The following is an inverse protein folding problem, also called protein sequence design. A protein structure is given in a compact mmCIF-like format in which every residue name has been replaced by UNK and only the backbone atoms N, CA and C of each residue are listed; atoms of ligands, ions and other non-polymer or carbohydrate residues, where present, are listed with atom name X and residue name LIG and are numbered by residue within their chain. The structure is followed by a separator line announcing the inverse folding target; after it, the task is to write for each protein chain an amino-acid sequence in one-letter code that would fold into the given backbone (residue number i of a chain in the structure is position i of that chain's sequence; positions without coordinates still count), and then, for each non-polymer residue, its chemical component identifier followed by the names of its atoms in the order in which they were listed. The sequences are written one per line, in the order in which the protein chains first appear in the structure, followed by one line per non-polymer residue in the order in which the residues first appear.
data_IF_375428642143
#
_entry.id   IF_375428642143
#
_cell.length_a   1.000
_cell.length_b   1.000
_cell.length_c   1.000
_cell.angle_alpha   90.00
_cell.angle_beta   90.00
_cell.angle_gamma   90.00
#
_symmetry.space_group_name_H-M   'P 1'
#
loop_
_entity.id
_entity.type
_entity.pdbx_description
1 polymer ?
#
# COMPACT_ATOMS: atom_id res chain seq x y z
N UNK A 1 11.43 -55.66 -43.08
CA UNK A 1 11.31 -55.51 -41.97
C UNK A 1 12.38 -54.16 -41.07
N UNK A 2 11.35 -53.05 -40.72
CA UNK A 2 11.70 -52.55 -40.42
C UNK A 2 10.65 -51.52 -39.20
N UNK A 3 10.87 -51.55 -37.91
CA UNK A 3 10.28 -51.68 -36.89
C UNK A 3 9.72 -49.74 -36.83
N UNK A 4 8.91 -49.56 -35.98
CA UNK A 4 8.08 -48.22 -35.54
C UNK A 4 9.18 -47.09 -34.38
N UNK A 5 9.25 -46.08 -35.09
CA UNK A 5 9.66 -45.56 -34.03
C UNK A 5 9.24 -44.94 -32.81
N UNK A 6 8.71 -44.95 -31.54
CA UNK A 6 8.05 -44.15 -30.71
C UNK A 6 8.78 -43.15 -29.90
N UNK A 7 7.97 -42.05 -30.23
CA UNK A 7 8.56 -40.73 -29.48
C UNK A 7 7.74 -40.94 -28.37
N UNK A 8 9.22 -40.55 -27.63
CA UNK A 8 9.03 -40.20 -25.76
C UNK A 8 8.60 -38.56 -26.37
N UNK A 9 7.87 -38.22 -25.43
CA UNK A 9 7.58 -36.81 -24.93
C UNK A 9 7.87 -36.78 -23.34
N UNK A 10 9.41 -36.33 -23.27
CA UNK A 10 10.00 -35.98 -21.91
C UNK A 10 9.16 -34.84 -21.92
N UNK A 11 8.45 -34.21 -20.55
CA UNK A 11 7.97 -33.22 -20.50
C UNK A 11 9.29 -32.82 -19.83
N UNK A 12 9.86 -31.48 -19.99
CA UNK A 12 10.29 -30.70 -19.18
C UNK A 12 9.49 -30.00 -18.16
N UNK A 13 9.27 -30.36 -16.94
CA UNK A 13 8.50 -29.67 -15.82
C UNK A 13 9.73 -28.53 -15.09
N UNK A 14 9.48 -27.56 -16.27
CA UNK A 14 10.54 -25.98 -15.87
C UNK A 14 9.79 -25.60 -14.23
N UNK A 15 10.90 -25.90 -13.25
CA UNK A 15 10.79 -25.49 -11.98
C UNK A 15 10.86 -23.58 -12.39
N UNK A 16 9.66 -22.94 -12.34
CA UNK A 16 9.65 -21.98 -12.14
C UNK A 16 9.82 -21.37 -10.44
N UNK A 17 11.48 -21.37 -10.55
CA UNK A 17 11.37 -20.78 -9.13
C UNK A 17 10.61 -19.18 -9.09
N UNK A 18 9.75 -19.18 -8.23
CA UNK A 18 9.05 -17.87 -7.56
C UNK A 18 9.84 -16.99 -6.64
N UNK A 19 10.17 -16.24 -7.54
CA UNK A 19 10.79 -15.04 -6.96
C UNK A 19 10.31 -14.32 -6.16
N UNK A 20 10.10 -14.47 -4.92
CA UNK A 20 9.46 -13.36 -4.11
C UNK A 20 11.00 -11.95 -3.91
N UNK A 21 10.12 -10.94 -3.40
CA UNK A 21 10.46 -9.61 -3.13
C UNK A 21 11.20 -9.92 -1.94
N UNK A 22 12.44 -9.31 -1.38
CA UNK A 22 12.92 -8.63 -0.24
C UNK A 22 11.63 -8.06 0.57
N UNK A 23 11.87 -8.94 1.91
CA UNK A 23 11.06 -8.40 3.10
C UNK A 23 11.79 -8.12 4.24
N UNK A 24 11.22 -7.28 4.90
CA UNK A 24 11.96 -6.59 5.74
C UNK A 24 11.49 -7.25 6.90
N UNK A 25 13.00 -7.44 8.03
CA UNK A 25 12.65 -8.50 8.90
C UNK A 25 14.01 -7.63 10.22
N UNK A 26 13.51 -8.05 11.10
CA UNK A 26 14.99 -7.83 12.38
C UNK A 26 15.32 -8.93 13.27
N UNK A 27 15.80 -8.93 13.54
CA UNK A 27 16.56 -10.57 14.36
C UNK A 27 17.88 -10.40 14.40
N UNK A 28 18.78 -11.20 14.90
CA UNK A 28 20.00 -11.47 15.20
C UNK A 28 20.60 -12.38 14.32
N UNK A 29 21.75 -12.83 13.25
CA UNK A 29 22.35 -13.66 12.60
C UNK A 29 23.35 -14.38 13.65
N UNK A 30 23.61 -15.17 13.61
CA UNK A 30 24.63 -15.97 14.58
C UNK A 30 25.67 -16.24 13.67
N UNK A 31 26.71 -16.49 13.22
CA UNK A 31 27.19 -17.28 12.04
C UNK A 31 28.33 -18.36 12.65
N UNK A 32 27.89 -19.82 12.08
CA UNK A 32 28.38 -21.02 12.98
C UNK A 32 29.94 -21.15 12.01
N UNK A 33 30.24 -20.48 10.78
CA UNK A 33 31.21 -20.46 9.76
C UNK A 33 31.61 -18.82 9.31
N UNK A 34 32.56 -19.36 8.74
CA UNK A 34 33.16 -17.98 7.98
C UNK A 34 32.30 -17.98 6.29
N UNK A 35 31.56 -16.97 5.82
CA UNK A 35 30.94 -17.01 4.75
C UNK A 35 30.94 -16.01 4.03
N UNK A 36 30.71 -16.03 2.70
CA UNK A 36 30.97 -14.09 2.06
C UNK A 36 29.71 -13.62 2.60
N UNK A 37 29.63 -12.24 1.93
CA UNK A 37 28.86 -11.23 2.48
C UNK A 37 28.59 -9.81 1.32
N UNK A 38 27.65 -10.44 0.48
CA UNK A 38 27.50 -9.97 -0.76
C UNK A 38 26.68 -8.62 -0.54
N UNK A 39 26.87 -7.50 -1.54
CA UNK A 39 26.16 -6.73 -1.70
C UNK A 39 25.07 -6.85 -2.68
N UNK A 40 25.38 -7.57 -3.36
CA UNK A 40 24.24 -8.41 -4.21
C UNK A 40 24.34 -10.19 -4.54
N UNK A 41 23.06 -10.54 -4.07
CA UNK A 41 23.08 -11.82 -4.39
C UNK A 41 22.78 -12.21 -5.85
N UNK A 42 21.73 -11.43 -6.70
CA UNK A 42 21.48 -11.50 -7.82
C UNK A 42 22.68 -11.20 -9.00
N UNK A 43 23.66 -10.76 -8.61
CA UNK A 43 24.75 -10.14 -9.45
C UNK A 43 26.11 -10.99 -9.06
N UNK A 44 26.06 -11.43 -7.54
CA UNK A 44 27.31 -11.91 -6.36
C UNK A 44 28.68 -11.06 -6.32
N UNK A 45 27.83 -9.66 -6.20
CA UNK A 45 29.22 -8.90 -6.11
C UNK A 45 29.59 -8.36 -4.99
N UNK A 46 30.49 -8.86 -4.54
CA UNK A 46 31.23 -8.83 -2.73
C UNK A 46 32.71 -7.76 -2.73
N UNK A 47 32.75 -6.50 -3.49
CA UNK A 47 33.84 -6.09 -4.28
C UNK A 47 35.35 -5.77 -3.50
N UNK A 48 34.72 -5.70 -1.68
CA UNK A 48 35.95 -6.01 -1.01
C UNK A 48 35.90 -7.17 0.03
N UNK A 49 35.68 -8.47 -0.36
CA UNK A 49 35.72 -9.19 0.42
C UNK A 49 35.66 -9.63 1.50
N UNK A 50 34.11 -8.78 1.74
CA UNK A 50 33.37 -8.93 3.17
C UNK A 50 32.87 -10.22 3.74
N UNK A 51 33.33 -10.77 4.25
CA UNK A 51 32.79 -12.25 5.28
C UNK A 51 32.32 -11.82 6.97
N UNK A 52 31.25 -13.23 6.99
CA UNK A 52 30.89 -12.89 8.50
C UNK A 52 32.00 -14.15 9.43
N UNK A 53 32.11 -13.88 10.60
CA UNK A 53 32.92 -14.80 11.37
C UNK A 53 32.54 -14.92 12.57
N UNK A 54 32.13 -16.68 12.42
CA UNK A 54 31.82 -18.04 13.22
C UNK A 54 32.16 -16.95 15.03
N UNK A 55 30.75 -17.19 15.47
CA UNK A 55 30.49 -16.83 16.78
C UNK A 55 30.16 -15.60 16.82
N UNK A 56 30.04 -14.42 15.68
CA UNK A 56 30.15 -13.19 15.81
C UNK A 56 28.03 -13.01 15.74
N UNK A 57 27.59 -12.30 16.34
CA UNK A 57 26.07 -11.87 15.90
C UNK A 57 26.07 -10.79 15.42
N UNK A 58 25.42 -10.69 14.30
CA UNK A 58 25.02 -9.44 13.26
C UNK A 58 23.37 -9.18 13.15
N UNK A 59 23.07 -7.96 13.14
CA UNK A 59 22.14 -7.42 13.05
C UNK A 59 20.90 -8.10 11.52
N UNK A 60 20.34 -8.59 11.98
CA UNK A 60 19.30 -9.18 10.17
C UNK A 60 18.28 -7.67 9.98
N UNK A 61 18.31 -7.46 8.72
CA UNK A 61 17.24 -5.77 8.50
C UNK A 61 16.84 -6.46 7.41
N UNK A 62 16.34 -7.44 6.47
CA UNK A 62 15.92 -7.54 5.50
C UNK A 62 16.04 -9.32 5.39
N UNK A 63 15.31 -9.89 4.57
CA UNK A 63 15.32 -11.15 4.18
C UNK A 63 14.67 -11.08 2.57
N UNK A 64 15.38 -12.39 1.97
CA UNK A 64 14.82 -12.45 0.53
C UNK A 64 13.39 -13.00 0.09
N UNK A 65 13.11 -13.84 1.15
CA UNK A 65 11.42 -14.24 0.78
C UNK A 65 11.18 -14.61 2.91
N UNK A 66 10.24 -14.83 2.81
CA UNK A 66 9.37 -15.51 3.68
C UNK A 66 9.92 -16.66 4.88
N UNK A 67 10.54 -17.44 3.98
CA UNK A 67 11.33 -18.78 4.63
C UNK A 67 12.74 -18.83 4.56
N UNK A 68 13.21 -17.89 3.93
CA UNK A 68 14.53 -16.99 3.63
C UNK A 68 15.81 -18.06 3.26
N UNK A 69 16.16 -17.64 2.24
CA UNK A 69 17.75 -18.36 1.80
C UNK A 69 18.90 -17.60 2.39
N UNK A 70 18.22 -16.14 2.19
CA UNK A 70 19.56 -15.65 2.05
C UNK A 70 19.03 -14.24 3.34
N UNK A 71 20.06 -13.57 4.35
CA UNK A 71 19.43 -12.31 5.40
C UNK A 71 20.68 -11.42 4.89
N UNK A 72 19.78 -10.70 4.64
CA UNK A 72 20.82 -9.10 4.63
C UNK A 72 20.65 -8.86 6.20
N UNK A 73 22.05 -8.80 6.76
CA UNK A 73 22.59 -8.00 8.06
C UNK A 73 23.47 -6.66 7.68
N UNK A 74 23.66 -6.46 9.00
CA UNK A 74 24.89 -5.16 8.95
C UNK A 74 26.20 -5.68 9.49
N UNK A 75 27.35 -5.47 9.08
CA UNK A 75 28.26 -5.58 8.82
C UNK A 75 29.00 -4.26 9.56
N UNK A 76 29.79 -4.14 10.48
CA UNK A 76 30.23 -3.34 11.35
C UNK A 76 31.15 -2.91 10.41
N UNK A 77 31.80 -1.54 10.94
CA UNK A 77 32.65 -1.16 10.33
C UNK A 77 33.15 -1.26 8.44
N UNK A 78 31.95 -1.46 7.78
CA UNK A 78 32.26 -1.59 6.20
C UNK A 78 31.73 -0.20 5.95
N UNK A 79 32.14 0.59 4.49
CA UNK A 79 31.23 1.37 3.49
C UNK A 79 30.32 1.43 3.19
N UNK A 80 29.74 -0.42 2.86
CA UNK A 80 28.76 -0.77 2.24
C UNK A 80 28.01 -1.71 3.97
N UNK A 81 27.67 -1.44 4.51
CA UNK A 81 27.62 -2.06 6.03
C UNK A 81 26.76 -3.29 5.32
N UNK A 82 25.10 -3.08 4.59
CA UNK A 82 24.39 -4.08 4.68
C UNK A 82 24.82 -5.22 3.25
N UNK A 83 24.86 -6.36 3.56
CA UNK A 83 25.26 -7.49 3.64
C UNK A 83 24.44 -8.77 3.02
N UNK A 84 24.14 -9.36 2.16
CA UNK A 84 23.23 -10.85 2.13
C UNK A 84 24.84 -12.06 1.93
N UNK A 85 24.23 -12.73 3.71
CA UNK A 85 24.40 -13.82 4.02
C UNK A 85 23.85 -14.84 3.66
N UNK A 86 23.77 -16.04 2.94
CA UNK A 86 23.19 -17.16 3.03
C UNK A 86 22.73 -17.53 4.77
N UNK A 87 21.18 -18.13 4.54
CA UNK A 87 20.61 -18.47 5.94
C UNK A 87 21.57 -19.43 6.67
N UNK A 88 21.63 -20.61 5.72
CA UNK A 88 22.95 -21.63 6.36
C UNK A 88 23.83 -21.91 6.74
N UNK A 89 24.22 -20.50 6.60
CA UNK A 89 25.54 -20.07 7.11
C UNK A 89 25.93 -20.25 8.70
N UNK A 90 24.45 -19.97 9.21
CA UNK A 90 24.00 -20.28 11.19
C UNK A 90 23.09 -20.37 11.44
N UNK A 91 22.98 -19.35 12.64
CA UNK A 91 21.48 -19.69 13.25
C UNK A 91 20.89 -18.16 13.57
N UNK A 92 19.55 -18.38 13.01
CA UNK A 92 18.68 -16.97 13.44
C UNK A 92 17.74 -17.39 14.47
N UNK A 93 18.17 -16.23 15.54
CA UNK A 93 17.30 -15.95 16.47
C UNK A 93 16.59 -14.22 16.63
N UNK A 94 15.07 -14.59 16.80
CA UNK A 94 14.64 -13.61 17.03
C UNK A 94 13.92 -12.80 15.94
N UNK A 95 13.81 -13.85 14.65
CA UNK A 95 13.23 -13.17 13.79
C UNK A 95 12.06 -12.79 13.79
N UNK A 96 11.58 -11.66 13.48
CA UNK A 96 10.35 -10.82 13.15
C UNK A 96 10.15 -9.62 12.05
N UNK A 97 9.24 -10.28 11.43
CA UNK A 97 8.96 -9.85 9.83
C UNK A 97 8.10 -8.49 10.27
N UNK A 98 8.20 -7.31 9.47
CA UNK A 98 7.49 -6.15 9.63
C UNK A 98 7.53 -5.39 10.63
N UNK A 99 8.93 -5.41 11.48
CA UNK A 99 9.38 -4.59 12.61
C UNK A 99 10.17 -3.20 11.73
N UNK A 100 8.93 -1.97 11.33
CA UNK A 100 9.62 -0.86 11.02
C UNK A 100 9.80 -0.18 12.37
N UNK A 101 10.73 0.69 12.49
CA UNK A 101 10.93 1.17 14.19
C UNK A 101 10.45 0.95 15.58
N UNK A 102 11.61 0.55 16.21
CA UNK A 102 11.51 0.30 17.49
C UNK A 102 12.88 0.62 17.94
N UNK A 103 13.31 2.28 17.89
CA UNK A 103 14.11 2.76 18.98
C UNK A 103 13.77 4.55 18.74
N UNK A 104 12.88 5.11 19.47
CA UNK A 104 12.85 6.25 19.97
C UNK A 104 11.70 5.70 21.31
N UNK A 105 12.16 5.44 22.33
CA UNK A 105 11.07 5.89 23.52
C UNK A 105 11.48 6.88 23.57
N UNK A 106 10.07 7.88 23.15
CA UNK A 106 9.29 8.68 24.25
C UNK A 106 7.63 8.30 24.24
N UNK A 107 6.98 8.25 25.55
CA UNK A 107 6.14 8.26 26.03
C UNK A 107 5.31 8.71 24.81
N UNK A 108 4.54 7.58 23.85
CA UNK A 108 3.25 7.13 23.34
C UNK A 108 3.39 6.32 22.00
N UNK A 109 4.89 5.54 22.21
CA UNK A 109 4.97 4.56 20.99
C UNK A 109 4.30 3.59 21.02
N UNK A 110 3.61 2.86 21.80
CA UNK A 110 2.47 1.95 21.98
C UNK A 110 1.36 1.85 21.28
N UNK A 111 0.63 3.50 21.38
CA UNK A 111 -0.53 4.81 21.36
C UNK A 111 -0.09 4.37 19.65
N UNK A 112 -0.07 4.16 18.68
CA UNK A 112 0.19 4.19 17.16
C UNK A 112 -0.18 2.81 16.80
N UNK A 113 0.15 1.75 17.83
CA UNK A 113 -0.02 0.53 17.28
C UNK A 113 -1.06 -0.34 18.26
N UNK A 114 -1.72 0.40 19.05
CA UNK A 114 -2.99 -0.22 19.58
C UNK A 114 -4.73 -0.01 19.11
N UNK A 115 -5.73 -0.75 18.69
CA UNK A 115 -6.38 -0.82 18.31
C UNK A 115 -7.16 0.32 19.11
N UNK A 116 -8.35 1.21 18.10
CA UNK A 116 -9.23 2.18 18.73
C UNK A 116 -8.16 3.21 19.21
N UNK A 117 -7.24 3.79 19.45
CA UNK A 117 -6.82 4.92 19.17
C UNK A 117 -6.52 6.38 18.22
N UNK A 118 -7.38 6.22 17.55
CA UNK A 118 -7.37 7.06 16.28
C UNK A 118 -8.29 8.11 16.95
N UNK A 119 -7.90 8.92 16.02
CA UNK A 119 -8.90 10.26 16.31
C UNK A 119 -9.69 10.20 15.02
N UNK A 120 -9.20 9.65 14.02
CA UNK A 120 -10.42 9.89 12.77
C UNK A 120 -10.09 8.51 11.87
N UNK A 121 -10.52 8.85 10.62
CA UNK A 121 -9.93 7.93 9.85
C UNK A 121 -9.64 8.93 8.47
N UNK A 122 -8.37 8.44 7.46
CA UNK A 122 -8.32 9.03 6.17
C UNK A 122 -8.69 7.69 4.74
N UNK A 123 -10.25 8.60 3.94
CA UNK A 123 -9.76 7.48 3.26
C UNK A 123 -9.47 8.05 2.15
N UNK A 124 -8.93 6.92 1.22
CA UNK A 124 -7.78 6.93 0.33
C UNK A 124 -8.38 7.17 -0.78
N UNK A 125 -8.61 7.40 -2.11
CA UNK A 125 -9.40 7.42 -3.06
C UNK A 125 -8.10 7.29 -4.43
N UNK A 126 -7.95 6.79 -5.27
CA UNK A 126 -7.00 6.34 -6.28
C UNK A 126 -8.14 6.80 -7.30
N UNK A 127 -7.75 7.96 -8.15
CA UNK A 127 -7.82 7.95 -9.73
C UNK A 127 -7.09 7.14 -10.22
N UNK A 128 -7.65 5.95 -10.94
CA UNK A 128 -6.64 4.87 -11.15
C UNK A 128 -6.23 4.70 -12.61
N UNK A 129 -6.63 5.34 -13.72
CA UNK A 129 -5.93 6.19 -15.19
C UNK A 129 -4.56 6.78 -14.09
N UNK A 130 -4.45 7.90 -13.62
CA UNK A 130 -3.47 8.53 -13.63
C UNK A 130 -2.53 8.01 -12.55
N UNK A 131 -2.48 7.20 -11.57
CA UNK A 131 -1.86 6.42 -10.87
C UNK A 131 -0.95 5.20 -11.72
N UNK A 132 -1.63 4.56 -12.73
CA UNK A 132 -1.11 3.58 -13.74
C UNK A 132 -0.12 4.27 -14.74
N UNK A 133 -0.31 5.19 -14.87
CA UNK A 133 0.38 6.04 -15.87
C UNK A 133 1.34 7.10 -15.22
N UNK A 134 1.42 7.58 -14.16
CA UNK A 134 1.83 8.53 -13.44
C UNK A 134 2.83 8.48 -12.62
N UNK A 135 2.48 7.36 -11.93
CA UNK A 135 3.42 6.53 -10.66
C UNK A 135 4.15 5.83 -10.87
N UNK A 136 5.58 5.84 -10.39
CA UNK A 136 6.34 4.73 -10.60
C UNK A 136 6.39 3.24 -9.40
N UNK A 137 6.35 2.41 -10.15
CA UNK A 137 5.62 1.35 -8.69
C UNK A 137 6.98 0.57 -9.80
N UNK A 138 7.40 -0.45 -8.33
CA UNK A 138 7.98 -1.55 -8.74
C UNK A 138 7.26 -3.33 -9.14
N UNK A 139 7.51 -3.92 -10.84
CA UNK A 139 6.83 -4.75 -10.62
C UNK A 139 6.00 -4.57 -11.52
N UNK A 140 4.56 -6.15 -12.02
CA UNK A 140 3.70 -5.57 -12.67
C UNK A 140 2.64 -5.67 -11.40
N UNK A 141 1.75 -4.61 -12.12
CA UNK A 141 0.26 -4.18 -11.53
C UNK A 141 -0.36 -4.98 -12.45
N UNK A 142 -1.65 -5.80 -12.56
CA UNK A 142 -2.39 -6.36 -13.08
C UNK A 142 -3.45 -5.91 -13.34
N UNK A 143 -4.12 -4.64 -12.21
CA UNK A 143 -5.27 -3.65 -12.37
C UNK A 143 -4.66 -3.11 -13.61
N UNK A 144 -3.52 -2.36 -13.75
CA UNK A 144 -2.92 -1.04 -14.60
C UNK A 144 -2.80 -2.07 -15.99
N UNK A 145 -2.29 -3.32 -15.62
CA UNK A 145 -2.26 -4.09 -17.55
C UNK A 145 -3.26 -3.87 -17.80
N UNK A 146 -4.57 -4.35 -17.21
CA UNK A 146 -5.82 -4.25 -17.41
C UNK A 146 -6.74 -3.40 -17.89
N UNK A 147 -6.04 -1.82 -17.41
CA UNK A 147 -6.57 -1.27 -17.75
C UNK A 147 -5.98 -0.66 -18.94
N UNK A 148 -4.63 -0.64 -19.18
CA UNK A 148 -3.88 -0.54 -20.89
C UNK A 148 -4.76 -1.02 -21.55
N UNK A 149 -5.27 -2.57 -21.43
CA UNK A 149 -5.26 -3.69 -22.59
C UNK A 149 -7.28 -2.93 -23.00
N UNK A 150 -8.02 -2.58 -21.40
CA UNK A 150 -9.07 -2.11 -21.82
C UNK A 150 -10.45 -3.34 -21.42
N UNK A 151 -9.06 -4.40 -20.71
CA UNK A 151 -9.78 -5.48 -20.15
C UNK A 151 -11.16 -4.87 -18.59
N UNK A 152 -10.11 -4.00 -17.95
CA UNK A 152 -10.83 -2.81 -16.71
C UNK A 152 -11.00 -1.43 -17.31
N UNK A 153 -12.44 -1.18 -17.41
CA UNK A 153 -12.75 -0.16 -16.84
C UNK A 153 -12.98 0.80 -15.75
N UNK A 154 -12.18 1.68 -15.76
CA UNK A 154 -11.94 2.32 -14.31
C UNK A 154 -12.33 3.83 -14.70
N UNK A 155 -13.85 4.65 -14.66
CA UNK A 155 -14.24 5.93 -14.90
C UNK A 155 -14.20 6.47 -13.45
N UNK A 156 -14.62 6.01 -12.58
CA UNK A 156 -14.30 6.72 -11.46
C UNK A 156 -13.77 6.03 -10.72
N UNK A 157 -13.73 7.13 -9.17
CA UNK A 157 -12.57 7.01 -7.96
C UNK A 157 -12.73 5.46 -7.62
N UNK A 158 -11.53 4.85 -7.57
CA UNK A 158 -11.27 3.85 -6.71
C UNK A 158 -10.86 3.44 -5.08
N UNK A 159 -10.92 2.33 -4.48
CA UNK A 159 -10.57 2.40 -2.93
C UNK A 159 -8.95 1.98 -3.33
N UNK A 160 -8.42 2.85 -2.40
CA UNK A 160 -6.89 2.45 -2.23
C UNK A 160 -7.14 2.15 -0.60
N UNK A 161 -7.44 2.69 0.30
CA UNK A 161 -7.85 1.86 1.96
C UNK A 161 -8.70 2.97 3.01
N UNK A 162 -9.45 3.03 3.83
CA UNK A 162 -9.74 3.01 4.50
C UNK A 162 -8.70 3.45 6.16
N UNK A 163 -8.02 4.71 6.63
CA UNK A 163 -6.81 4.48 7.37
C UNK A 163 -7.51 4.89 8.55
N UNK A 164 -7.84 4.25 9.55
CA UNK A 164 -8.00 4.74 11.20
C UNK A 164 -6.83 5.38 11.00
N UNK A 165 -6.63 6.57 11.93
CA UNK A 165 -5.31 7.22 12.12
C UNK A 165 -5.27 8.59 12.99
N UNK A 166 -4.02 8.36 13.64
CA UNK A 166 -4.28 9.74 15.21
C UNK A 166 -3.31 10.55 14.52
N UNK A 167 -3.59 12.01 14.90
CA UNK A 167 -2.72 13.33 14.25
C UNK A 167 -1.10 13.42 15.04
N UNK A 168 -1.42 12.44 16.06
CA UNK A 168 0.25 12.67 16.99
C UNK A 168 1.17 11.57 16.32
N UNK A 169 0.59 10.44 15.39
CA UNK A 169 1.60 9.15 14.70
C UNK A 169 1.48 9.90 13.68
N UNK A 170 1.04 10.97 12.80
CA UNK A 170 1.54 11.00 11.61
C UNK A 170 1.15 10.01 10.26
N UNK A 171 2.20 9.30 10.27
CA UNK A 171 1.96 8.41 9.60
C UNK A 171 2.42 6.78 9.68
N UNK A 172 2.20 6.50 10.82
CA UNK A 172 3.00 5.73 11.85
C UNK A 172 1.81 4.89 12.66
N UNK A 173 0.75 5.19 12.30
CA UNK A 173 -0.79 4.38 13.15
C UNK A 173 -0.53 3.52 12.37
N UNK A 174 -0.83 2.42 12.54
CA UNK A 174 -0.99 1.34 12.37
C UNK A 174 -0.46 -0.63 12.80
N UNK A 175 -0.42 -1.28 11.74
CA UNK A 175 0.63 -2.60 12.14
C UNK A 175 -0.45 -2.89 13.67
N UNK A 176 -1.73 -2.84 14.20
CA UNK A 176 -2.02 -3.34 15.20
C UNK A 176 -2.17 -4.97 15.25
N UNK A 177 -2.28 -5.63 16.45
CA UNK A 177 -2.41 -6.90 16.78
C UNK A 177 -3.87 -7.48 16.24
N UNK A 178 -4.33 -8.35 15.23
CA UNK A 178 -5.76 -8.50 14.91
C UNK A 178 -6.07 -9.97 14.07
N UNK A 179 -6.75 -10.32 13.30
CA UNK A 179 -7.17 -11.65 12.45
C UNK A 179 -6.58 -11.58 11.38
N UNK A 180 -6.39 -12.32 10.54
CA UNK A 180 -5.83 -12.40 9.12
C UNK A 180 -6.89 -12.13 8.43
N UNK A 181 -7.41 -11.27 7.17
CA UNK A 181 -8.06 -11.31 6.19
C UNK A 181 -8.61 -12.12 5.49
N UNK A 182 -10.12 -12.10 6.05
CA UNK A 182 -10.90 -13.12 5.48
C UNK A 182 -12.24 -13.00 4.86
N UNK A 183 -11.86 -12.42 3.74
CA UNK A 183 -13.76 -11.93 3.04
C UNK A 183 -14.64 -12.58 2.47
N UNK A 184 -16.01 -12.62 3.05
CA UNK A 184 -16.19 -13.15 2.02
C UNK A 184 -16.94 -13.15 0.92
N UNK A 185 -17.48 -14.36 -0.50
CA UNK A 185 -17.31 -13.89 -1.52
C UNK A 185 -18.24 -12.93 -2.07
N UNK A 186 -19.61 -12.30 -1.21
CA UNK A 186 -20.79 -11.03 -1.16
C UNK A 186 -19.56 -10.00 -1.07
N UNK A 187 -18.49 -9.92 -0.18
CA UNK A 187 -17.91 -8.97 0.27
C UNK A 187 -17.31 -8.56 -0.97
N UNK A 188 -16.34 -9.63 -1.61
CA UNK A 188 -15.74 -9.74 -2.78
C UNK A 188 -16.23 -8.90 -3.90
N UNK A 189 -17.55 -9.43 -4.31
CA UNK A 189 -18.70 -8.64 -5.16
C UNK A 189 -18.73 -7.31 -5.07
N UNK A 190 -19.39 -6.97 -3.99
CA UNK A 190 -19.40 -5.73 -3.56
C UNK A 190 -18.11 -4.49 -3.49
N UNK A 191 -16.66 -5.62 -3.33
CA UNK A 191 -15.62 -4.16 -3.37
C UNK A 191 -15.28 -4.18 -4.30
N UNK A 192 -15.29 -5.09 -5.47
CA UNK A 192 -14.65 -5.04 -6.85
C UNK A 192 -14.66 -4.61 -7.62
N UNK A 193 -16.05 -3.67 -7.94
CA UNK A 193 -16.12 -2.49 -8.70
C UNK A 193 -15.36 -1.48 -8.33
N UNK A 194 -15.37 -1.12 -7.17
CA UNK A 194 -14.57 0.02 -6.31
C UNK A 194 -12.70 -0.20 -5.87
N UNK A 195 -12.91 -1.69 -5.83
CA UNK A 195 -11.23 -2.01 -5.79
C UNK A 195 -10.80 -2.63 -6.55
N UNK A 196 -10.21 -2.73 -7.26
CA UNK A 196 -9.94 -3.59 -8.95
C UNK A 196 -9.52 -4.42 -8.49
N UNK A 197 -8.17 -4.13 -7.87
CA UNK A 197 -6.99 -5.13 -7.27
C UNK A 197 -7.67 -6.77 -6.66
N UNK A 198 -9.12 -6.61 -5.84
CA UNK A 198 -9.40 -7.55 -5.77
C UNK A 198 -10.12 -8.78 -6.86
N UNK A 199 -9.84 -7.90 -7.97
CA UNK A 199 -10.52 -8.59 -9.49
C UNK A 199 -9.13 -9.90 -9.86
N UNK A 200 -7.70 -9.52 -9.58
CA UNK A 200 -6.72 -9.94 -9.70
C UNK A 200 -5.92 -10.62 -8.76
N UNK A 201 -6.64 -10.50 -7.33
CA UNK A 201 -5.98 -11.22 -5.95
C UNK A 201 -5.96 -10.39 -4.74
N UNK A 202 -5.82 -11.18 -3.85
CA UNK A 202 -6.29 -10.70 -2.10
C UNK A 202 -4.69 -9.55 -1.52
N UNK A 203 -3.55 -9.88 -2.35
CA UNK A 203 -2.44 -9.34 -2.27
C UNK A 203 -2.38 -8.12 -1.27
N UNK A 204 -3.06 -6.91 -1.94
CA UNK A 204 -2.96 -5.47 -1.83
C UNK A 204 -4.38 -5.06 -0.70
N UNK A 205 -5.15 -6.57 -0.76
CA UNK A 205 -6.51 -5.83 0.23
C UNK A 205 -5.97 -6.46 1.66
N UNK A 206 -4.96 -7.36 1.78
CA UNK A 206 -4.35 -7.87 2.64
C UNK A 206 -3.04 -7.23 3.24
N UNK A 207 -2.42 -6.82 2.69
CA UNK A 207 -1.65 -5.56 3.00
C UNK A 207 -2.56 -4.15 3.70
N UNK A 208 -3.46 -3.90 2.97
CA UNK A 208 -3.70 -2.64 3.64
C UNK A 208 -5.17 -2.94 4.89
N UNK A 209 -5.48 -4.54 4.98
CA UNK A 209 -5.79 -4.74 6.43
C UNK A 209 -5.01 -5.30 7.21
N UNK A 210 -3.70 -5.67 7.27
CA UNK A 210 -2.72 -5.78 8.19
C UNK A 210 -1.93 -4.41 8.70
N UNK A 211 -2.57 -3.61 7.67
CA UNK A 211 -1.35 -2.40 8.76
C UNK A 211 -2.65 -1.47 9.05
N UNK A 212 -3.65 -1.28 8.49
CA UNK A 212 -4.46 -0.09 8.68
C UNK A 212 -6.26 -0.76 9.40
N UNK A 213 -7.18 -1.82 8.82
CA UNK A 213 -8.55 -2.10 8.89
C UNK A 213 -8.20 -3.03 10.16
N UNK A 214 -7.24 -3.73 10.87
CA UNK A 214 -6.98 -4.54 12.33
C UNK A 214 -6.78 -3.08 13.38
N UNK A 215 -6.27 -2.16 13.06
CA UNK A 215 -6.12 -0.89 14.02
C UNK A 215 -8.02 -0.20 14.22
N UNK A 216 -8.94 -0.89 13.87
CA UNK A 216 -10.05 -0.73 14.52
C UNK A 216 -11.06 -1.86 14.69
N UNK A 217 -11.88 -1.84 16.13
CA UNK A 217 -12.81 -3.17 16.08
C UNK A 217 -13.91 -3.36 16.07
N UNK A 218 -14.49 -2.61 16.15
CA UNK A 218 -15.74 -1.65 15.32
C UNK A 218 -16.36 -2.73 14.40
N UNK A 219 -15.71 -2.87 13.32
CA UNK A 219 -15.83 -3.66 12.08
C UNK A 219 -15.31 -4.74 11.99
N UNK A 220 -15.65 -5.91 11.50
CA UNK A 220 -15.02 -7.35 11.05
C UNK A 220 -14.36 -6.70 9.67
N UNK A 221 -13.41 -7.34 8.96
CA UNK A 221 -12.78 -7.35 7.72
C UNK A 221 -14.37 -6.67 6.80
N UNK A 222 -15.15 -7.90 6.66
CA UNK A 222 -16.20 -7.57 5.49
C UNK A 222 -17.28 -6.50 5.50
N UNK A 223 -17.54 -6.19 7.40
CA UNK A 223 -17.76 -4.70 7.69
C UNK A 223 -17.43 -3.30 7.04
N UNK A 224 -15.68 -3.84 7.18
CA UNK A 224 -14.63 -2.65 7.00
C UNK A 224 -14.63 -2.60 5.67
N UNK A 225 -14.82 -3.39 4.72
CA UNK A 225 -14.23 -3.25 3.11
C UNK A 225 -15.25 -2.66 2.33
N UNK A 226 -16.71 -3.22 3.12
CA UNK A 226 -18.01 -3.07 2.21
C UNK A 226 -17.92 -1.21 2.63
N UNK A 227 -17.96 -0.70 3.94
CA UNK A 227 -17.82 0.70 4.08
C UNK A 227 -16.68 1.58 3.64
N UNK A 228 -15.89 1.12 3.87
CA UNK A 228 -14.52 1.39 2.72
C UNK A 228 -14.91 1.97 1.09
N UNK A 229 -15.75 0.97 0.44
CA UNK A 229 -16.14 0.94 -0.72
C UNK A 229 -17.38 1.79 -0.88
N UNK A 230 -18.17 1.79 -0.09
CA UNK A 230 -19.57 2.39 -0.01
C UNK A 230 -18.80 4.03 0.13
N UNK A 231 -17.86 4.28 0.95
CA UNK A 231 -17.51 5.83 1.33
C UNK A 231 -16.84 6.76 0.08
N UNK A 232 -16.23 5.63 -0.83
CA UNK A 232 -15.68 5.93 -1.97
C UNK A 232 -16.48 5.60 -3.51
N UNK A 233 -17.93 5.18 -3.24
CA UNK A 233 -18.86 5.65 -3.73
C UNK A 233 -19.39 6.77 -3.55
N UNK A 234 -19.86 7.03 -2.18
CA UNK A 234 -20.10 8.22 -2.01
C UNK A 234 -19.14 9.67 -2.40
N UNK A 235 -18.16 9.95 -2.06
CA UNK A 235 -16.77 10.31 -2.68
C UNK A 235 -17.26 10.84 -4.20
N UNK A 236 -17.17 9.63 -4.92
CA UNK A 236 -17.22 9.67 -6.26
C UNK A 236 -19.00 10.54 -7.24
N UNK A 237 -19.81 10.07 -6.02
CA UNK A 237 -21.53 10.50 -6.38
C UNK A 237 -20.97 12.28 -6.01
N UNK A 238 -20.30 13.21 -5.61
CA UNK A 238 -20.10 14.10 -4.68
C UNK A 238 -20.36 14.98 -6.21
N UNK A 239 -20.69 16.45 -6.26
CA UNK A 239 -20.33 17.64 -6.96
C UNK A 239 -19.13 17.40 -7.77
N UNK A 240 -17.76 17.20 -6.69
CA UNK A 240 -16.70 17.32 -6.85
C UNK A 240 -15.78 16.07 -7.33
N UNK A 241 -16.48 14.56 -7.06
CA UNK A 241 -16.22 13.69 -7.40
C UNK A 241 -16.91 13.87 -8.90
N UNK A 242 -17.74 13.96 -8.99
CA UNK A 242 -18.77 14.02 -10.46
C UNK A 242 -17.47 14.78 -11.38
N UNK A 243 -17.51 16.22 -10.87
CA UNK A 243 -16.28 17.15 -12.10
C UNK A 243 -15.20 16.69 -12.30
N UNK A 244 -14.51 15.44 -11.73
CA UNK A 244 -13.42 14.49 -12.23
C UNK A 244 -14.14 13.93 -13.39
N UNK A 245 -15.19 13.03 -12.62
CA UNK A 245 -15.56 12.00 -13.89
C UNK A 245 -15.67 12.78 -15.41
N UNK A 246 -16.67 14.11 -15.13
CA UNK A 246 -16.76 14.56 -16.76
C UNK A 246 -15.85 15.20 -17.14
N UNK A 247 -14.35 15.34 -16.93
CA UNK A 247 -13.50 15.74 -16.99
C UNK A 247 -12.91 14.83 -17.77
N UNK A 248 -12.70 13.48 -17.81
CA UNK A 248 -11.67 12.42 -18.13
C UNK A 248 -10.68 12.74 -19.47
N UNK A 249 -9.57 12.34 -19.71
CA UNK A 249 -9.04 12.70 -20.65
C UNK A 249 -8.42 14.23 -20.98
N UNK A 250 -9.30 15.11 -19.83
CA UNK A 250 -8.72 16.55 -19.76
C UNK A 250 -8.14 17.19 -18.96
N UNK A 251 -8.54 18.44 -18.36
CA UNK A 251 -8.23 18.94 -17.17
C UNK A 251 -9.37 19.74 -16.23
N UNK A 252 -9.00 19.84 -14.76
CA UNK A 252 -10.62 20.29 -14.07
C UNK A 252 -9.67 21.96 -13.37
N UNK A 253 -10.10 22.36 -12.83
CA UNK A 253 -9.42 23.81 -12.21
C UNK A 253 -9.61 23.07 -10.61
N UNK A 254 -8.42 23.32 -9.71
CA UNK A 254 -8.53 22.89 -8.55
C UNK A 254 -9.49 23.99 -7.60
N UNK A 255 -9.24 25.02 -7.96
CA UNK A 255 -10.77 26.27 -7.29
C UNK A 255 -11.87 25.65 -8.00
N UNK A 256 -12.44 25.38 -8.67
CA UNK A 256 -13.71 24.86 -9.33
C UNK A 256 -13.58 23.82 -8.58
N UNK A 257 -12.84 23.08 -8.32
CA UNK A 257 -13.17 21.91 -7.39
C UNK A 257 -13.42 22.05 -6.15
N UNK A 258 -12.59 22.74 -5.48
CA UNK A 258 -12.92 23.17 -3.66
C UNK A 258 -14.62 23.71 -3.97
N UNK A 259 -14.81 24.90 -5.10
CA UNK A 259 -15.98 25.44 -5.19
C UNK A 259 -16.95 24.39 -4.79
N UNK A 260 -17.01 23.63 -5.71
CA UNK A 260 -18.15 22.38 -5.49
C UNK A 260 -18.22 21.75 -4.21
N UNK A 261 -17.27 21.07 -3.55
CA UNK A 261 -16.77 20.77 -2.34
C UNK A 261 -17.76 21.89 -1.57
N UNK A 262 -17.72 23.21 -1.64
CA UNK A 262 -17.73 24.62 -0.81
C UNK A 262 -19.82 24.43 -0.80
N UNK A 263 -19.85 24.25 -2.22
CA UNK A 263 -21.54 24.36 -2.45
C UNK A 263 -22.02 22.95 -2.06
N UNK A 264 -21.26 21.83 -2.19
CA UNK A 264 -22.09 20.71 -1.91
C UNK A 264 -22.27 20.73 -0.16
N UNK A 265 -21.22 20.68 0.23
CA UNK A 265 -21.14 20.68 2.22
C UNK A 265 -21.37 22.18 2.89
N UNK A 266 -22.32 22.95 2.60
CA UNK A 266 -22.41 24.31 2.87
C UNK A 266 -21.45 25.17 3.55
N UNK A 267 -20.19 24.76 3.19
CA UNK A 267 -19.47 25.49 3.94
C UNK A 267 -17.95 25.51 3.01
N UNK A 268 -16.79 26.28 3.18
CA UNK A 268 -16.00 25.92 2.22
C UNK A 268 -14.40 25.71 3.16
N UNK A 269 -15.37 25.35 4.91
CA UNK A 269 -14.09 24.30 6.12
C UNK A 269 -14.45 22.77 5.63
N UNK A 270 -15.14 22.39 4.67
CA UNK A 270 -15.25 21.26 3.95
C UNK A 270 -13.76 21.19 3.28
N UNK A 271 -13.57 22.18 2.65
CA UNK A 271 -11.98 21.52 1.82
C UNK A 271 -11.03 21.41 2.43
N UNK A 272 -10.89 21.57 3.90
CA UNK A 272 -10.37 21.19 4.64
C UNK A 272 -9.50 19.65 5.22
N UNK A 273 -11.60 19.02 4.56
CA UNK A 273 -10.56 17.61 5.29
C UNK A 273 -10.52 16.75 3.64
N UNK A 274 -10.98 17.57 2.80
CA UNK A 274 -10.17 16.81 0.93
C UNK A 274 -8.94 17.18 0.49
N UNK A 275 -8.20 16.25 0.28
CA UNK A 275 -6.84 16.85 -0.26
C UNK A 275 -6.40 15.82 -1.71
N UNK A 276 -6.15 16.96 -2.66
CA UNK A 276 -6.03 16.16 -3.63
C UNK A 276 -4.46 15.95 -4.12
N UNK A 277 -3.94 14.18 -4.52
CA UNK A 277 -2.94 14.19 -4.43
C UNK A 277 -2.37 14.14 -6.15
N UNK A 278 -1.08 14.81 -6.82
CA UNK A 278 -0.75 14.63 -7.81
C UNK A 278 0.45 13.92 -8.25
N UNK A 279 0.52 13.12 -9.22
CA UNK A 279 1.76 12.50 -9.78
C UNK A 279 2.33 13.84 -10.65
N UNK A 280 3.35 13.74 -10.60
CA UNK A 280 4.62 14.70 -11.79
C UNK A 280 3.57 15.98 -11.84
N UNK A 281 3.15 16.49 -10.35
CA UNK A 281 2.77 18.02 -10.02
C UNK A 281 1.46 17.82 -10.59
N UNK A 282 1.17 17.57 -11.32
CA UNK A 282 -0.19 18.03 -11.86
C UNK A 282 -1.18 16.89 -12.66
N UNK A 283 -0.79 15.99 -12.62
CA UNK A 283 -1.75 14.53 -12.74
C UNK A 283 -2.43 13.87 -11.64
N UNK A 284 -4.36 13.89 -11.40
CA UNK A 284 -4.44 13.23 -10.22
C UNK A 284 -4.12 12.09 -10.30
N UNK A 285 -3.73 11.81 -8.78
CA UNK A 285 -3.24 10.30 -8.74
C UNK A 285 -4.34 10.01 -7.65
N UNK A 286 -5.08 10.32 -6.58
CA UNK A 286 -5.33 10.18 -5.31
C UNK A 286 -5.91 11.67 -4.89
N UNK A 287 -7.25 11.43 -3.85
CA UNK A 287 -8.06 12.00 -3.67
C UNK A 287 -7.82 11.78 -1.68
N UNK A 288 -7.41 12.59 -0.85
CA UNK A 288 -7.78 11.66 0.58
C UNK A 288 -8.54 12.81 1.63
N UNK A 289 -9.59 11.90 2.04
CA UNK A 289 -10.57 12.73 2.31
C UNK A 289 -10.35 12.38 4.36
N UNK A 290 -10.15 13.42 5.06
CA UNK A 290 -10.17 13.15 6.17
C UNK A 290 -11.78 13.17 6.97
N UNK A 291 -11.90 12.10 7.64
CA UNK A 291 -13.27 11.78 8.11
C UNK A 291 -13.03 11.58 9.89
N UNK A 292 -14.44 11.35 10.24
CA UNK A 292 -14.51 11.40 11.71
C UNK A 292 -14.32 10.33 12.81
N UNK A 293 -14.21 10.03 13.83
CA UNK A 293 -13.70 8.62 14.24
C UNK A 293 -14.97 8.20 14.21
N UNK A 294 -16.24 8.53 14.31
CA UNK A 294 -17.39 7.88 14.09
C UNK A 294 -18.15 8.21 12.44
N UNK A 295 -18.17 7.21 11.84
CA UNK A 295 -18.51 6.42 10.26
C UNK A 295 -19.92 6.58 10.78
N UNK A 296 -20.71 7.61 11.36
CA UNK A 296 -22.05 7.28 10.48
C UNK A 296 -22.85 6.64 9.93
N UNK A 297 -23.82 5.73 10.00
CA UNK A 297 -24.57 5.26 8.64
C UNK A 297 -25.58 6.58 7.95
N UNK A 298 -25.22 6.72 6.52
CA UNK A 298 -25.56 7.80 5.91
C UNK A 298 -25.21 7.39 4.61
N UNK A 299 -26.71 8.23 3.43
CA UNK A 299 -26.09 7.75 2.59
C UNK A 299 -25.51 8.72 1.38
N UNK A 300 -25.04 9.57 2.37
CA UNK A 300 -23.92 10.13 1.58
C UNK A 300 -22.76 11.04 2.41
N UNK A 301 -21.66 11.27 1.50
CA UNK A 301 -20.46 11.86 2.23
C UNK A 301 -20.97 12.92 2.82
N UNK A 302 -21.49 14.10 3.10
CA UNK A 302 -22.19 15.11 3.92
C UNK A 302 -22.60 14.49 4.64
N UNK A 303 -23.40 13.33 5.04
CA UNK A 303 -24.04 13.09 6.13
C UNK A 303 -22.61 12.06 6.87
N UNK A 304 -22.03 11.58 6.27
CA UNK A 304 -20.81 10.75 7.02
C UNK A 304 -20.26 12.05 7.86
N UNK A 305 -19.87 13.18 7.00
CA UNK A 305 -19.12 14.28 8.04
C UNK A 305 -19.61 14.84 9.14
N UNK A 306 -21.07 15.02 8.22
CA UNK A 306 -22.25 15.65 9.66
C UNK A 306 -21.55 17.17 10.03
N UNK A 307 -20.99 17.99 9.37
CA UNK A 307 -20.41 19.21 9.69
C UNK A 307 -19.25 19.38 10.41
N UNK A 308 -18.26 17.99 10.72
CA UNK A 308 -17.17 17.70 11.14
C UNK A 308 -15.91 18.31 10.58
N UNK A 309 -15.75 19.30 9.89
CA UNK A 309 -14.62 19.67 9.58
C UNK A 309 -13.00 20.25 10.43
N UNK A 310 -12.11 19.63 9.77
CA UNK A 310 -10.80 19.88 9.86
C UNK A 310 -10.49 21.55 10.00
N UNK A 311 -9.30 22.04 10.96
CA UNK A 311 -9.43 23.02 11.32
C UNK A 311 -8.26 23.81 9.62
N UNK A 312 -7.12 22.80 9.34
CA UNK A 312 -6.48 22.68 8.51
C UNK A 312 -6.79 21.66 7.19
N UNK A 313 -6.59 21.97 5.73
CA UNK A 313 -5.82 20.89 5.23
C UNK A 313 -4.72 20.23 5.55
N UNK A 314 -4.51 18.76 5.46
CA UNK A 314 -3.18 18.76 5.68
C UNK A 314 -2.18 18.91 4.66
N UNK A 315 -1.05 18.78 4.86
CA UNK A 315 0.16 18.98 3.91
C UNK A 315 0.49 17.60 3.52
N UNK A 316 1.27 17.72 1.93
CA UNK A 316 1.66 16.63 1.77
C UNK A 316 2.66 17.30 0.38
N UNK A 317 4.05 16.36 0.09
CA UNK A 317 5.05 16.84 -0.49
C UNK A 317 3.85 16.72 -2.15
N UNK A 318 3.39 15.72 -2.35
CA UNK A 318 2.71 15.39 -3.58
C UNK A 318 1.44 16.09 -3.42
N UNK A 319 0.83 16.97 -2.98
CA UNK A 319 -0.71 17.56 -2.75
C UNK A 319 -0.66 18.13 -4.49
N UNK A 320 -2.03 18.54 -5.00
CA UNK A 320 -1.97 19.00 -6.09
C UNK A 320 -1.59 20.43 -5.88
N UNK A 321 -0.60 21.48 -6.50
CA UNK A 321 -0.03 22.76 -6.30
C UNK A 321 -0.61 23.77 -7.02
N UNK A 322 -0.51 23.48 -8.18
CA UNK A 322 -1.30 24.25 -9.18
C UNK A 322 -3.08 24.32 -9.69
N UNK A 323 -3.22 25.33 -10.29
CA UNK A 323 -4.82 24.78 -10.64
C UNK A 323 -5.00 24.40 -11.45
N UNK A 324 -4.35 24.43 -12.86
CA UNK A 324 -4.75 23.05 -13.60
C UNK A 324 -4.23 21.53 -13.46
N UNK A 325 -5.48 21.06 -13.24
CA UNK A 325 -4.99 19.37 -12.81
C UNK A 325 -5.70 18.00 -13.60
N UNK A 326 -4.84 17.66 -14.43
CA UNK A 326 -5.04 16.83 -15.76
C UNK A 326 -5.53 15.58 -14.72
N UNK A 327 -6.80 14.86 -15.80
CA UNK A 327 -7.45 14.27 -15.46
C UNK A 327 -7.33 12.32 -16.16
N UNK A 328 -6.54 11.86 -16.10
CA UNK A 328 -5.56 10.98 -16.81
C UNK A 328 -6.95 10.00 -17.23
N UNK A 329 -7.03 9.70 -18.56
CA UNK A 329 -7.70 8.26 -19.28
C UNK A 329 -7.93 7.19 -19.10
N UNK A 330 -8.48 6.21 -19.20
CA UNK A 330 -7.85 4.63 -19.00
C UNK A 330 -7.09 4.42 -20.55
N UNK A 331 -5.86 4.00 -20.40
CA UNK A 331 -5.43 3.71 -22.21
C UNK A 331 -5.29 4.44 -23.33
N UNK A 332 -4.71 5.36 -22.67
CA UNK A 332 -3.51 6.86 -22.92
C UNK A 332 -2.79 6.57 -24.10
#
# INVERSE_FOLDING_TARGET
MKAPFAVLLTGFVGLWSSFATAEPAQGSFVAAQTCEAFQSIRKRTNPDDAKVRPGQRYEVVEVNKRDYDWLRVRIPDSPTPLRWVAASCGSVEGLAFNTGDTERSEAGGDVCRQPDQHDGYVLAATWQPGFCEHVPFKGRKPECDALASGELQARHLTLHGLWPNRQSCGKNYGHCDGPALRLSESTLEHVRPWMPNFQFGTSFGRYQWDKHGVCQTQMDDDAYFRRAADLVRQLDATRAGQYVVENIGGAISRQAFYQRVTEEFGSARAGNNILLICAKGNYLQEIRVSLPRELKPADSLVGVMDGQFAPRRPDDRNACRGDRILIEAAGS
#
